data_IF_469860172257
#
_entry.id   IF_469860172257
#
_cell.length_a   1.000
_cell.length_b   1.000
_cell.length_c   1.000
_cell.angle_alpha   90.00
_cell.angle_beta   90.00
_cell.angle_gamma   90.00
#
_symmetry.space_group_name_H-M   'P 1'
#
loop_
_entity.id
_entity.type
_entity.pdbx_description
1 polymer ?
#
# COMPACT_ATOMS: atom_id res chain seq x y z
N UNK A 1 -42.30 -23.72 21.43
CA UNK A 1 -41.77 -22.12 21.96
C UNK A 1 -40.26 -22.73 22.15
N UNK A 2 -39.91 -23.67 22.90
CA UNK A 2 -38.64 -24.14 23.19
C UNK A 2 -37.49 -23.56 21.60
N UNK A 3 -38.18 -24.88 20.52
CA UNK A 3 -37.41 -25.19 19.20
C UNK A 3 -37.28 -23.82 18.36
N UNK A 4 -38.40 -23.32 18.45
CA UNK A 4 -38.62 -21.44 17.90
C UNK A 4 -37.44 -20.61 18.49
N UNK A 5 -37.02 -20.91 19.82
CA UNK A 5 -36.16 -19.91 20.47
C UNK A 5 -34.89 -20.23 20.12
N UNK A 6 -34.15 -21.33 19.62
CA UNK A 6 -33.56 -21.72 19.62
C UNK A 6 -32.85 -21.84 18.03
N UNK A 7 -33.67 -21.53 17.10
CA UNK A 7 -33.21 -21.28 15.61
C UNK A 7 -33.31 -19.81 15.48
N UNK A 8 -34.43 -18.84 16.41
CA UNK A 8 -33.87 -17.83 16.17
C UNK A 8 -32.45 -17.36 16.45
N UNK A 9 -32.06 -17.87 17.60
CA UNK A 9 -30.40 -17.70 18.60
C UNK A 9 -29.43 -18.00 17.59
N UNK A 10 -29.70 -19.14 16.36
CA UNK A 10 -28.36 -19.56 15.52
C UNK A 10 -28.78 -18.40 14.67
N UNK A 11 -29.87 -18.29 14.03
CA UNK A 11 -29.77 -16.98 13.03
C UNK A 11 -29.05 -15.58 13.54
N UNK A 12 -29.34 -15.41 14.93
CA UNK A 12 -28.67 -14.11 15.09
C UNK A 12 -27.29 -14.34 15.55
N UNK A 13 -26.46 -15.17 15.65
CA UNK A 13 -25.06 -15.88 15.61
C UNK A 13 -24.56 -15.91 14.35
N UNK A 14 -25.72 -16.16 13.48
CA UNK A 14 -24.71 -16.49 12.17
C UNK A 14 -24.58 -14.81 11.43
N UNK A 15 -25.60 -14.16 11.87
CA UNK A 15 -25.20 -12.67 11.18
C UNK A 15 -24.38 -11.66 12.25
N UNK A 16 -23.99 -11.90 13.06
CA UNK A 16 -22.73 -11.23 14.27
C UNK A 16 -21.56 -12.20 13.17
N UNK A 17 -21.41 -13.19 12.97
CA UNK A 17 -20.25 -13.07 12.57
C UNK A 17 -19.71 -13.44 10.52
N UNK A 18 -21.14 -12.36 10.51
CA UNK A 18 -20.95 -12.01 8.99
C UNK A 18 -20.08 -10.40 8.94
N UNK A 19 -19.66 -10.45 10.30
CA UNK A 19 -19.39 -8.88 9.85
C UNK A 19 -18.08 -9.11 10.60
N UNK A 20 -17.21 -10.12 10.98
CA UNK A 20 -16.13 -10.38 11.40
C UNK A 20 -15.47 -10.82 10.00
N UNK A 21 -16.01 -11.32 8.74
CA UNK A 21 -15.57 -11.47 7.80
C UNK A 21 -15.02 -10.46 7.08
N UNK A 22 -15.78 -9.63 6.66
CA UNK A 22 -15.27 -8.33 6.23
C UNK A 22 -13.79 -7.58 6.72
N UNK A 23 -12.50 -8.31 6.67
CA UNK A 23 -11.37 -7.64 7.12
C UNK A 23 -11.52 -6.04 7.20
N UNK A 24 -11.09 -5.48 8.51
CA UNK A 24 -11.18 -4.21 8.73
C UNK A 24 -10.17 -3.23 7.93
N UNK A 25 -10.52 -2.62 6.97
CA UNK A 25 -9.63 -2.04 5.77
C UNK A 25 -9.12 -0.76 6.46
N UNK A 26 -8.06 -1.13 6.01
CA UNK A 26 -6.96 -0.71 6.54
C UNK A 26 -6.71 1.01 6.21
N UNK A 27 -6.60 1.78 7.88
CA UNK A 27 -6.19 3.69 6.82
C UNK A 27 -5.16 3.78 6.76
N UNK A 28 -4.73 4.13 5.26
CA UNK A 28 -3.64 4.27 4.53
C UNK A 28 -3.36 5.60 4.95
N UNK A 29 -4.17 6.92 5.17
CA UNK A 29 -4.08 8.32 5.07
C UNK A 29 -2.79 8.33 5.81
N UNK A 30 -2.14 9.21 5.63
CA UNK A 30 -1.16 9.91 6.33
C UNK A 30 0.48 10.09 5.36
N UNK A 31 1.13 10.15 6.07
CA UNK A 31 2.68 10.29 5.51
C UNK A 31 3.56 9.26 5.19
N UNK A 32 4.12 8.47 4.33
CA UNK A 32 5.03 7.10 4.69
C UNK A 32 6.22 7.31 4.40
N UNK A 33 7.05 6.81 4.74
CA UNK A 33 8.90 7.61 4.58
C UNK A 33 9.36 5.93 4.27
N UNK A 34 10.43 6.09 3.29
CA UNK A 34 11.54 5.39 2.64
C UNK A 34 12.56 5.82 2.41
N UNK A 35 13.26 5.19 3.31
CA UNK A 35 15.23 4.82 3.44
C UNK A 35 15.69 4.55 2.82
N UNK A 36 16.07 3.87 1.64
CA UNK A 36 16.92 3.03 0.97
C UNK A 36 16.38 2.55 0.56
N UNK A 37 17.04 1.77 -0.82
CA UNK A 37 16.58 0.72 -1.49
C UNK A 37 17.01 -0.05 -2.28
N UNK A 38 16.55 -1.16 -2.41
CA UNK A 38 17.25 -1.90 -3.16
C UNK A 38 16.37 -2.27 -4.86
N UNK A 39 17.80 -1.83 -5.59
CA UNK A 39 17.42 -1.52 -7.13
C UNK A 39 17.58 -2.72 -7.81
N UNK A 40 16.81 -2.97 -8.90
CA UNK A 40 16.90 -3.66 -9.94
C UNK A 40 16.89 -3.39 -11.47
N UNK A 41 18.11 -2.40 -11.70
CA UNK A 41 17.87 -1.91 -13.20
C UNK A 41 18.28 -2.85 -14.67
N UNK A 42 18.16 -2.73 -15.79
CA UNK A 42 18.82 -3.12 -16.79
C UNK A 42 19.63 -3.12 -17.09
N UNK A 43 19.93 -1.53 -17.37
CA UNK A 43 20.97 -1.12 -17.37
C UNK A 43 22.04 -1.45 -15.97
N UNK A 44 22.26 -1.08 -14.99
CA UNK A 44 23.24 -0.77 -13.94
C UNK A 44 23.13 -2.22 -13.04
N UNK A 45 22.35 -3.44 -13.41
CA UNK A 45 22.10 -4.69 -12.71
C UNK A 45 21.50 -4.30 -11.32
N UNK A 46 21.49 -5.32 -10.57
CA UNK A 46 21.37 -5.11 -8.58
C UNK A 46 22.03 -4.27 -7.71
N UNK A 47 21.58 -3.33 -7.11
CA UNK A 47 22.51 -2.51 -6.65
C UNK A 47 22.05 -1.96 -5.58
N UNK A 48 21.97 -1.60 -3.73
CA UNK A 48 21.76 -0.73 -2.71
C UNK A 48 21.85 1.17 -3.31
N UNK A 49 20.52 1.38 -2.90
CA UNK A 49 20.53 2.44 -3.13
C UNK A 49 20.32 3.52 -1.82
N UNK A 50 21.24 3.65 -1.06
CA UNK A 50 20.70 3.85 0.72
C UNK A 50 20.64 5.26 1.13
N UNK A 51 21.13 6.13 -0.04
CA UNK A 51 20.87 7.45 0.21
C UNK A 51 18.82 8.10 -0.53
N UNK A 52 18.88 7.02 -0.73
CA UNK A 52 17.05 6.80 -1.40
C UNK A 52 16.01 7.51 -0.46
N UNK A 53 15.79 8.36 -1.05
CA UNK A 53 14.76 8.98 0.13
C UNK A 53 13.22 9.49 -0.66
N UNK A 54 12.44 8.58 -0.29
CA UNK A 54 10.61 9.25 -0.57
C UNK A 54 9.70 9.28 -0.15
N UNK A 55 9.21 9.75 -0.17
CA UNK A 55 7.55 9.83 0.20
C UNK A 55 6.49 9.03 -0.04
N UNK A 56 5.45 8.65 0.40
CA UNK A 56 4.01 8.34 -0.12
C UNK A 56 2.79 8.93 0.91
N UNK A 57 2.65 10.23 0.34
CA UNK A 57 1.29 10.98 0.95
C UNK A 57 -0.14 10.54 0.69
N UNK A 58 -0.91 9.93 1.57
CA UNK A 58 -1.92 9.32 0.73
C UNK A 58 -3.05 10.24 1.79
N UNK A 59 -3.48 11.29 0.94
CA UNK A 59 -4.14 12.21 1.03
C UNK A 59 -5.73 12.10 1.62
N UNK A 60 -6.42 11.24 0.90
CA UNK A 60 -7.85 11.11 0.56
C UNK A 60 -8.04 9.19 0.36
N UNK A 61 -9.06 8.70 0.99
CA UNK A 61 -9.68 7.46 1.15
C UNK A 61 -10.76 7.04 1.41
N UNK A 62 -11.57 6.54 0.57
CA UNK A 62 -12.81 5.68 0.23
C UNK A 62 -12.50 4.65 0.19
N UNK A 63 -13.59 3.97 1.72
CA UNK A 63 -12.97 2.46 1.66
C UNK A 63 -11.73 2.12 1.01
N UNK A 64 -11.53 1.14 0.00
CA UNK A 64 -10.77 -0.10 -0.43
C UNK A 64 -9.79 1.33 -1.74
N UNK A 65 -10.37 2.67 -1.95
CA UNK A 65 -9.33 3.01 -2.86
C UNK A 65 -8.88 4.31 -2.09
N UNK A 66 -7.66 5.32 -2.77
CA UNK A 66 -7.03 6.02 -2.34
C UNK A 66 -6.78 6.88 -3.25
N UNK A 67 -6.26 8.27 -3.26
CA UNK A 67 -5.57 9.53 -3.91
C UNK A 67 -4.30 9.82 -3.13
N UNK A 68 -3.34 10.06 -3.91
CA UNK A 68 -2.30 11.14 -3.10
C UNK A 68 -1.19 11.54 -3.81
N UNK A 69 -0.36 11.41 -3.31
CA UNK A 69 1.39 11.48 -4.06
C UNK A 69 2.43 11.26 -3.87
N UNK A 70 3.31 11.09 -4.53
CA UNK A 70 4.75 10.68 -4.23
C UNK A 70 6.00 11.91 -3.87
N UNK A 71 6.75 11.78 -3.13
CA UNK A 71 7.56 13.07 -3.32
C UNK A 71 8.90 12.41 -2.82
N UNK A 72 9.91 12.97 -3.71
CA UNK A 72 11.49 11.97 -3.93
C UNK A 72 12.29 13.20 -4.05
N UNK A 73 13.98 13.22 -3.72
CA UNK A 73 14.83 13.75 -3.99
C UNK A 73 15.48 12.85 -4.82
N UNK A 74 15.86 13.55 -5.92
CA UNK A 74 17.33 13.11 -6.89
C UNK A 74 18.10 14.47 -7.37
N UNK A 75 19.38 14.00 -7.17
CA UNK A 75 20.85 14.87 -7.06
C UNK A 75 20.01 16.05 -6.77
N UNK A 76 19.77 15.98 -5.47
CA UNK A 76 19.49 17.53 -4.34
C UNK A 76 18.41 18.02 -5.24
N UNK A 77 17.57 17.51 -6.34
CA UNK A 77 16.68 18.46 -6.56
C UNK A 77 15.36 17.54 -5.76
N UNK A 78 13.76 18.26 -6.03
CA UNK A 78 12.56 17.26 -4.98
C UNK A 78 11.86 17.17 -6.69
N UNK A 79 10.77 16.66 -6.39
CA UNK A 79 10.07 15.88 -7.13
C UNK A 79 9.01 15.90 -6.76
N UNK A 80 7.87 15.79 -7.24
CA UNK A 80 6.06 15.16 -6.77
C UNK A 80 5.55 14.76 -8.13
N UNK A 81 4.73 13.64 -8.55
CA UNK A 81 4.18 13.07 -8.67
C UNK A 81 2.62 12.56 -7.97
N UNK A 82 1.63 12.67 -8.12
CA UNK A 82 -0.06 12.13 -7.91
C UNK A 82 0.37 10.80 -8.37
N UNK A 83 -0.77 9.95 -7.47
CA UNK A 83 -1.19 8.30 -7.40
C UNK A 83 -2.55 8.55 -7.36
N UNK A 84 -2.94 6.90 -7.51
CA UNK A 84 -4.30 6.33 -7.00
C UNK A 84 -3.58 5.41 -6.53
N UNK A 85 -4.40 4.53 -5.99
CA UNK A 85 -4.58 3.30 -5.65
C UNK A 85 -5.22 2.49 -4.78
N UNK A 86 -5.07 1.28 -4.29
CA UNK A 86 -6.21 0.25 -4.04
C UNK A 86 -5.91 -0.77 -2.82
N UNK A 87 -6.67 -1.30 -2.08
CA UNK A 87 -6.66 -2.21 -1.71
C UNK A 87 -7.36 -3.31 -1.52
N UNK A 88 -6.60 -4.51 -2.06
CA UNK A 88 -7.24 -5.82 -2.72
C UNK A 88 -7.88 -6.19 -1.35
N UNK A 89 -9.14 -7.26 -1.40
CA UNK A 89 -9.53 -8.13 -0.84
C UNK A 89 -9.00 -8.66 0.56
N UNK A 90 -7.95 -9.66 0.08
CA UNK A 90 -6.26 -10.45 0.72
C UNK A 90 -5.99 -8.83 1.17
N UNK A 91 -6.08 -7.53 1.23
CA UNK A 91 -5.45 -6.41 2.13
C UNK A 91 -3.76 -6.34 1.01
N UNK A 92 -4.07 -6.73 -0.27
CA UNK A 92 -2.86 -6.66 -0.78
C UNK A 92 -2.65 -5.06 -1.81
N UNK A 93 -1.89 -4.64 -1.76
CA UNK A 93 -1.79 -3.02 -2.42
C UNK A 93 -1.49 -2.88 -3.26
N UNK A 94 -1.84 -1.53 -4.49
CA UNK A 94 -1.87 -1.69 -5.38
C UNK A 94 -1.49 0.20 -5.69
N UNK A 95 -0.75 0.26 -6.52
CA UNK A 95 -0.33 2.05 -6.39
C UNK A 95 -0.14 1.91 -7.97
N UNK A 96 -1.06 3.27 -8.38
CA UNK A 96 -0.18 3.77 -9.63
C UNK A 96 0.06 4.97 -9.90
N UNK A 97 1.06 5.62 -10.41
CA UNK A 97 1.97 6.74 -10.20
C UNK A 97 1.36 7.04 -11.80
N UNK A 98 1.26 8.41 -11.85
CA UNK A 98 0.56 9.40 -12.95
C UNK A 98 1.47 9.65 -14.32
N UNK A 99 2.79 9.21 -14.43
CA UNK A 99 3.76 9.50 -15.61
C UNK A 99 4.15 8.15 -15.63
N UNK A 100 4.79 7.22 -14.34
CA UNK A 100 5.00 6.38 -14.84
C UNK A 100 5.64 5.44 -13.62
N UNK A 101 4.82 4.10 -13.71
CA UNK A 101 5.28 2.84 -12.75
C UNK A 101 3.94 2.58 -12.06
N UNK A 102 4.21 1.53 -11.20
CA UNK A 102 3.45 0.61 -10.61
C UNK A 102 3.96 0.15 -9.48
N UNK A 103 3.73 0.17 -8.21
CA UNK A 103 3.58 -0.41 -7.05
C UNK A 103 2.75 -1.39 -6.45
N UNK A 104 3.38 -2.51 -5.86
CA UNK A 104 2.36 -3.97 -5.34
C UNK A 104 2.81 -4.26 -4.07
N UNK A 105 2.07 -4.52 -2.98
CA UNK A 105 3.03 -4.85 -1.82
C UNK A 105 1.78 -5.13 -0.95
N UNK A 106 2.15 -5.57 0.49
CA UNK A 106 1.59 -5.50 1.27
C UNK A 106 1.95 -4.35 2.77
N UNK A 107 0.99 -4.32 3.86
CA UNK A 107 0.94 -3.61 4.81
C UNK A 107 0.93 -4.83 5.97
N UNK A 108 1.98 -4.67 6.73
CA UNK A 108 2.27 -5.11 7.90
C UNK A 108 1.28 -5.31 9.20
N UNK A 109 1.16 -6.13 9.90
CA UNK A 109 -0.53 -6.77 10.86
C UNK A 109 0.02 -5.45 11.49
N UNK A 110 0.69 -4.76 11.56
CA UNK A 110 1.03 -3.82 12.75
C UNK A 110 0.23 -2.19 12.26
N UNK A 111 -0.19 -2.24 10.91
CA UNK A 111 -0.47 -0.93 10.23
C UNK A 111 0.90 0.38 9.94
N UNK A 112 1.71 -0.35 10.09
CA UNK A 112 3.16 0.43 10.51
C UNK A 112 4.03 0.72 9.52
N UNK A 113 4.41 -0.80 8.75
CA UNK A 113 5.04 -0.81 7.53
C UNK A 113 4.43 -1.20 6.21
N UNK A 114 4.85 -0.61 5.47
CA UNK A 114 4.21 -1.12 3.59
C UNK A 114 5.60 -1.45 2.89
N UNK A 115 5.94 -2.48 3.03
CA UNK A 115 6.61 -2.70 1.86
C UNK A 115 5.92 -3.30 0.66
N UNK A 116 6.61 -2.48 -0.98
CA UNK A 116 6.47 -2.28 -2.23
C UNK A 116 7.12 -2.75 -2.91
N UNK A 117 6.66 -3.42 -4.23
CA UNK A 117 7.91 -3.54 -5.22
C UNK A 117 7.62 -2.54 -6.77
N UNK A 118 8.30 -1.38 -6.39
CA UNK A 118 7.72 -0.40 -7.85
C UNK A 118 8.33 -1.11 -8.89
N UNK A 119 7.46 -0.95 -9.96
CA UNK A 119 8.45 -1.60 -11.28
C UNK A 119 7.86 0.05 -12.17
N UNK A 120 8.64 -0.04 -13.37
CA UNK A 120 8.97 1.20 -14.16
C UNK A 120 9.45 0.04 -15.40
N UNK A 121 8.67 0.37 -16.36
CA UNK A 121 8.86 -0.20 -17.80
C UNK A 121 9.76 1.04 -18.86
N UNK A 122 10.41 0.47 -20.07
CA UNK A 122 11.14 1.31 -21.33
C UNK A 122 12.54 0.99 -20.94
N UNK A 123 13.34 1.82 -21.68
CA UNK A 123 15.10 1.47 -22.08
C UNK A 123 15.30 1.69 -20.58
N UNK A 124 14.79 1.84 -19.63
CA UNK A 124 15.87 1.95 -18.20
C UNK A 124 14.41 1.24 -17.28
N UNK A 125 13.95 0.17 -17.86
CA UNK A 125 13.08 -0.65 -17.33
C UNK A 125 13.58 -0.95 -15.73
N UNK A 126 13.01 -1.26 -14.69
CA UNK A 126 13.85 -1.31 -13.26
C UNK A 126 12.83 -1.80 -12.47
N UNK A 127 12.92 -2.35 -11.23
CA UNK A 127 12.15 -2.45 -10.28
C UNK A 127 13.03 -2.55 -9.10
N UNK A 128 12.34 -1.88 -8.27
CA UNK A 128 12.54 -1.28 -6.95
C UNK A 128 11.96 -1.79 -5.62
N UNK A 129 12.94 -2.39 -4.85
CA UNK A 129 11.78 -2.97 -3.22
C UNK A 129 11.95 -1.42 -2.70
N UNK A 130 10.96 -1.50 -1.87
CA UNK A 130 10.64 -0.16 -0.76
C UNK A 130 10.06 -0.32 0.09
N UNK A 131 10.71 0.04 1.43
CA UNK A 131 9.79 -0.52 2.59
C UNK A 131 9.91 1.02 3.71
N UNK A 132 8.71 1.33 3.17
CA UNK A 132 7.48 2.24 3.86
C UNK A 132 7.65 2.46 5.36
N UNK A 133 7.62 3.37 6.40
CA UNK A 133 7.06 3.35 7.26
C UNK A 133 6.36 4.40 7.42
N UNK A 134 4.88 4.64 8.47
CA UNK A 134 4.43 5.41 8.49
C UNK A 134 4.63 6.00 9.93
N UNK A 135 4.93 7.60 9.98
CA UNK A 135 5.00 8.61 10.80
C UNK A 135 3.65 8.56 12.23
N UNK A 136 4.01 8.81 13.37
CA UNK A 136 2.87 8.33 14.30
C UNK A 136 2.50 10.04 14.54
#
# INVERSE_FOLDING_TARGET
MKKALFSLLTVALLLVAANALAGDIPDMKGTWYCEGTLVAGVERGIYSNPEAKNSLVIEKQEARVFLGHKEWTLKGKNYSEKLCGGIAQDGEIYIAEQEDGVMHGDLSADGKTLTVIYVESGPDAKVIELIYTKMK
#
